data_IF_322303075213
#
_entry.id   IF_322303075213
#
_cell.length_a   1.000
_cell.length_b   1.000
_cell.length_c   1.000
_cell.angle_alpha   90.00
_cell.angle_beta   90.00
_cell.angle_gamma   90.00
#
_symmetry.space_group_name_H-M   'P 1'
#
loop_
_entity.id
_entity.type
_entity.pdbx_description
1 polymer ?
#
# COMPACT_ATOMS: atom_id res chain seq x y z
N UNK A 1 -4.05 -15.11 -14.51
CA UNK A 1 -2.76 -16.27 -14.44
C UNK A 1 -2.75 -16.71 -13.33
N UNK A 2 -2.70 -18.06 -12.85
CA UNK A 2 -2.00 -18.77 -11.70
C UNK A 2 -0.20 -18.66 -12.19
N UNK A 3 0.15 -17.41 -11.34
CA UNK A 3 1.63 -17.34 -11.00
C UNK A 3 2.26 -17.76 -9.99
N UNK A 4 3.18 -18.32 -9.42
CA UNK A 4 3.92 -18.44 -7.87
C UNK A 4 5.70 -18.25 -8.05
N UNK A 5 5.83 -16.88 -7.75
CA UNK A 5 7.34 -16.44 -7.39
C UNK A 5 7.52 -16.56 -6.18
N UNK A 6 8.58 -17.13 -6.04
CA UNK A 6 9.05 -17.51 -4.49
C UNK A 6 10.53 -17.28 -4.34
N UNK A 7 11.14 -16.93 -3.53
CA UNK A 7 12.33 -17.01 -2.96
C UNK A 7 13.49 -16.20 -3.60
N UNK A 8 13.00 -14.69 -4.45
CA UNK A 8 13.72 -14.49 -5.51
C UNK A 8 14.47 -13.00 -4.31
N UNK A 9 15.82 -12.87 -5.17
CA UNK A 9 16.24 -11.63 -4.83
C UNK A 9 15.53 -10.78 -5.80
N UNK A 10 15.32 -9.29 -5.71
CA UNK A 10 15.32 -8.46 -6.85
C UNK A 10 15.72 -7.46 -6.34
N UNK A 11 16.94 -6.54 -6.68
CA UNK A 11 17.17 -5.67 -6.21
C UNK A 11 17.76 -4.51 -7.85
N UNK A 12 17.83 -3.26 -7.27
CA UNK A 12 18.54 -1.89 -8.18
C UNK A 12 17.43 -2.53 -9.92
N UNK A 13 15.98 -2.19 -9.44
CA UNK A 13 15.45 -1.86 -10.62
C UNK A 13 15.45 -0.86 -11.02
N UNK A 14 15.52 -0.49 -11.94
CA UNK A 14 15.37 1.20 -12.71
C UNK A 14 13.53 1.33 -13.28
N UNK A 15 12.86 1.05 -12.46
CA UNK A 15 11.32 1.09 -12.59
C UNK A 15 11.15 2.26 -12.68
N UNK A 16 10.18 2.94 -13.26
CA UNK A 16 9.68 4.62 -13.77
C UNK A 16 8.98 5.00 -12.48
N UNK A 17 9.28 5.88 -12.15
CA UNK A 17 8.46 7.12 -11.36
C UNK A 17 7.58 8.63 -11.75
N UNK A 18 6.97 8.89 -11.11
CA UNK A 18 5.60 8.32 -10.85
C UNK A 18 4.78 7.24 -11.09
N UNK A 19 4.81 7.23 -12.52
CA UNK A 19 4.24 6.54 -13.52
C UNK A 19 4.89 5.94 -14.81
N UNK A 20 5.16 4.98 -15.21
CA UNK A 20 4.06 4.02 -15.01
C UNK A 20 4.29 3.04 -13.85
N UNK A 21 3.36 2.92 -13.09
CA UNK A 21 3.56 2.21 -11.89
C UNK A 21 3.89 0.72 -11.74
N UNK A 22 5.54 0.64 -12.38
CA UNK A 22 6.14 -0.91 -12.52
C UNK A 22 6.62 -1.24 -11.35
N UNK A 23 6.48 -2.69 -10.94
CA UNK A 23 6.91 -3.07 -9.57
C UNK A 23 8.57 -3.22 -10.15
N UNK A 24 9.69 -4.12 -9.57
CA UNK A 24 10.66 -4.84 -9.59
C UNK A 24 10.27 -6.30 -9.76
N UNK A 25 9.15 -6.85 -9.17
CA UNK A 25 8.08 -7.69 -9.46
C UNK A 25 6.49 -6.88 -9.80
N UNK A 26 6.17 -7.47 -11.07
CA UNK A 26 5.59 -6.77 -11.70
C UNK A 26 3.98 -7.97 -11.99
N UNK A 27 3.07 -7.98 -11.32
CA UNK A 27 1.68 -8.57 -11.93
C UNK A 27 0.58 -8.04 -12.83
N UNK A 28 1.13 -7.01 -13.58
CA UNK A 28 0.60 -6.28 -14.72
C UNK A 28 -0.80 -6.95 -14.73
N UNK A 29 -2.05 -6.06 -14.81
CA UNK A 29 -3.09 -7.03 -15.32
C UNK A 29 -3.25 -8.25 -15.34
N UNK A 30 -2.74 -8.57 -13.95
CA UNK A 30 -2.76 -10.01 -13.68
C UNK A 30 -3.35 -10.67 -12.49
N UNK A 31 -4.17 -12.10 -12.44
CA UNK A 31 -4.69 -12.53 -11.07
C UNK A 31 -4.08 -13.66 -10.51
N UNK A 32 -4.42 -14.02 -9.83
CA UNK A 32 -4.29 -15.07 -8.74
C UNK A 32 -2.71 -15.67 -8.79
N UNK A 33 -1.79 -14.49 -8.43
CA UNK A 33 -0.58 -14.65 -8.21
C UNK A 33 -0.38 -14.59 -6.69
N UNK A 34 1.17 -15.41 -6.35
CA UNK A 34 1.05 -16.05 -5.44
C UNK A 34 3.06 -15.11 -5.41
N UNK A 35 2.98 -14.15 -4.35
CA UNK A 35 4.35 -13.76 -4.14
C UNK A 35 4.94 -14.02 -2.87
N UNK A 36 5.99 -14.90 -2.42
CA UNK A 36 6.32 -15.32 -1.30
C UNK A 36 7.77 -15.60 -0.93
N UNK A 37 8.04 -15.28 0.49
CA UNK A 37 9.60 -15.52 0.37
C UNK A 37 10.69 -14.76 -0.23
N UNK A 38 10.46 -13.48 -0.63
CA UNK A 38 10.84 -12.71 -1.86
C UNK A 38 11.71 -11.27 -0.84
N UNK A 39 12.84 -10.73 -1.27
CA UNK A 39 13.56 -9.76 -1.21
C UNK A 39 13.48 -8.94 -2.25
N UNK A 40 12.55 -7.61 -2.65
CA UNK A 40 12.73 -6.58 -2.77
C UNK A 40 13.68 -5.47 -2.72
N UNK A 41 14.34 -4.82 -3.33
CA UNK A 41 15.22 -4.08 -2.59
C UNK A 41 15.88 -2.97 -3.92
N UNK A 42 16.28 -1.67 -3.38
CA UNK A 42 16.43 -0.72 -4.15
C UNK A 42 15.41 -0.28 -5.65
N UNK A 43 14.25 -0.52 -5.71
CA UNK A 43 13.86 -0.17 -7.02
C UNK A 43 13.34 1.63 -7.11
N UNK A 44 13.69 1.91 -7.88
CA UNK A 44 13.65 3.38 -8.30
C UNK A 44 12.47 3.97 -7.68
N UNK A 45 11.02 3.04 -8.54
CA UNK A 45 9.60 3.86 -7.78
C UNK A 45 8.98 2.55 -7.22
N UNK A 46 8.50 1.57 -7.93
CA UNK A 46 7.78 0.71 -7.40
C UNK A 46 8.58 -0.29 -6.53
N UNK A 47 8.16 -1.40 -5.69
CA UNK A 47 8.71 -2.61 -5.60
C UNK A 47 7.82 -3.88 -5.74
N UNK A 48 6.45 -3.88 -5.68
CA UNK A 48 5.90 -4.99 -6.20
C UNK A 48 4.62 -4.16 -6.78
N UNK A 49 4.25 -4.22 -8.17
CA UNK A 49 2.36 -3.76 -8.42
C UNK A 49 1.60 -4.95 -8.24
N UNK A 50 0.52 -4.91 -8.02
CA UNK A 50 -0.72 -5.77 -7.77
C UNK A 50 -1.77 -5.31 -8.77
N UNK A 51 -1.83 -4.35 -9.63
CA UNK A 51 -2.76 -4.59 -10.22
C UNK A 51 -2.93 -3.57 -11.40
N UNK A 52 -3.57 -2.55 -12.12
CA UNK A 52 -3.22 -2.17 -13.25
C UNK A 52 -2.64 -0.89 -12.80
N UNK A 53 -2.09 0.04 -14.15
CA UNK A 53 -1.18 1.22 -14.02
C UNK A 53 -2.03 2.72 -13.17
N UNK A 54 -1.55 3.06 -12.32
CA UNK A 54 -2.25 3.93 -11.90
C UNK A 54 -2.12 4.90 -13.40
N UNK A 55 -3.07 5.84 -13.42
CA UNK A 55 -4.17 6.78 -14.60
C UNK A 55 -4.75 5.74 -15.79
N UNK A 56 -4.32 4.53 -15.65
CA UNK A 56 -4.95 3.67 -16.83
C UNK A 56 -6.59 2.96 -16.24
N UNK A 57 -7.73 3.79 -16.81
CA UNK A 57 -8.62 3.59 -16.09
C UNK A 57 -10.10 2.24 -16.72
N UNK A 58 -9.18 1.70 -17.94
CA UNK A 58 -10.05 0.79 -18.35
C UNK A 58 -9.77 -0.35 -18.11
N UNK A 59 -10.57 -1.09 -17.67
CA UNK A 59 -10.25 -2.66 -17.57
C UNK A 59 -11.36 -3.09 -18.41
N UNK A 60 -11.11 -4.25 -19.43
CA UNK A 60 -12.04 -4.84 -20.06
C UNK A 60 -12.85 -5.63 -19.14
N UNK A 61 -14.30 -5.70 -19.51
CA UNK A 61 -15.45 -5.68 -18.94
C UNK A 61 -14.96 -7.12 -18.22
N UNK A 62 -14.62 -8.40 -18.77
CA UNK A 62 -14.15 -9.46 -18.13
C UNK A 62 -12.82 -9.71 -17.71
N UNK A 63 -12.35 -8.88 -17.43
CA UNK A 63 -11.09 -8.79 -16.54
C UNK A 63 -11.07 -8.91 -15.51
N UNK A 64 -10.17 -10.24 -15.13
CA UNK A 64 -10.31 -9.82 -13.43
C UNK A 64 -8.32 -9.89 -12.94
N UNK A 65 -8.44 -9.19 -12.34
CA UNK A 65 -7.42 -8.35 -11.42
C UNK A 65 -7.39 -8.37 -10.14
N UNK A 66 -6.75 -9.11 -9.50
CA UNK A 66 -6.13 -9.14 -7.78
C UNK A 66 -5.75 -10.65 -7.79
N UNK A 67 -7.01 -11.06 -6.47
CA UNK A 67 -6.55 -12.46 -5.79
C UNK A 67 -4.92 -12.15 -5.79
N UNK A 68 -4.45 -11.68 -5.56
CA UNK A 68 -3.14 -11.61 -5.30
C UNK A 68 -2.48 -11.76 -4.05
N UNK A 69 -1.47 -12.87 -3.41
CA UNK A 69 -0.91 -12.89 -1.87
C UNK A 69 0.40 -12.63 -1.95
N UNK A 70 0.59 -11.66 -1.08
CA UNK A 70 1.82 -11.17 -1.10
C UNK A 70 2.15 -11.34 0.49
N UNK A 71 3.20 -12.45 0.70
CA UNK A 71 3.58 -13.04 1.99
C UNK A 71 5.12 -13.21 2.28
N UNK A 72 4.97 -13.40 3.51
CA UNK A 72 6.58 -13.66 3.97
C UNK A 72 7.97 -12.64 3.09
N UNK A 73 7.75 -11.44 2.43
CA UNK A 73 8.52 -11.07 1.74
C UNK A 73 9.20 -9.68 2.90
N UNK A 74 10.20 -9.23 2.11
CA UNK A 74 11.19 -8.06 2.15
C UNK A 74 11.22 -7.25 1.19
N UNK A 75 10.77 -6.38 1.75
CA UNK A 75 10.24 -5.07 0.48
C UNK A 75 10.66 -3.63 1.04
N UNK A 76 11.64 -3.35 0.42
CA UNK A 76 12.89 -2.57 0.98
C UNK A 76 13.50 -1.37 0.10
N UNK A 77 13.54 -0.05 0.43
CA UNK A 77 13.93 0.64 -0.59
C UNK A 77 13.88 1.11 -1.83
N UNK A 78 12.15 1.45 -1.64
CA UNK A 78 11.55 1.43 -2.92
C UNK A 78 11.21 3.38 -2.81
N UNK A 79 11.66 3.61 -3.90
CA UNK A 79 11.58 4.57 -4.13
C UNK A 79 10.65 5.70 -4.03
N UNK A 80 9.41 5.22 -4.20
CA UNK A 80 7.74 6.09 -4.32
C UNK A 80 7.19 5.13 -3.46
N UNK A 81 7.05 3.53 -3.76
CA UNK A 81 5.94 2.97 -3.23
C UNK A 81 6.48 1.68 -3.07
N UNK A 82 6.31 0.68 -1.64
CA UNK A 82 6.38 -0.36 -1.29
C UNK A 82 5.74 -1.66 -2.32
N UNK A 83 4.21 -1.18 -2.27
CA UNK A 83 3.12 -1.67 -2.91
C UNK A 83 1.99 -1.16 -3.58
N UNK A 84 2.03 -0.93 -5.01
CA UNK A 84 1.08 -0.40 -5.60
C UNK A 84 0.69 -1.20 -6.54
N UNK A 85 -1.03 -0.30 -6.44
CA UNK A 85 -1.63 -1.05 -7.98
C UNK A 85 -3.34 -0.59 -7.65
N UNK A 86 -3.84 -0.02 -8.99
CA UNK A 86 -4.97 0.32 -9.10
C UNK A 86 -5.99 -1.26 -10.15
N UNK A 87 -7.73 -0.59 -9.17
CA UNK A 87 -8.21 -2.47 -9.53
C UNK A 87 -7.78 -3.45 -8.90
N UNK A 88 -6.84 -3.75 -8.01
CA UNK A 88 -6.50 -5.01 -7.46
C UNK A 88 -7.20 -5.30 -6.32
N UNK A 89 -8.24 -5.98 -6.38
CA UNK A 89 -9.09 -6.50 -5.69
C UNK A 89 -9.08 -7.82 -4.91
N UNK A 90 -9.59 -8.44 -3.72
CA UNK A 90 -8.90 -9.24 -2.89
C UNK A 90 -7.91 -9.61 -2.82
N UNK A 91 -6.85 -8.92 -2.35
CA UNK A 91 -5.35 -9.09 -2.44
C UNK A 91 -5.39 -9.62 -0.59
N UNK A 92 -4.35 -10.49 -0.44
CA UNK A 92 -3.97 -10.77 0.76
C UNK A 92 -2.27 -10.39 0.68
N UNK A 93 -2.33 -9.41 1.60
CA UNK A 93 -0.99 -8.90 1.90
C UNK A 93 -0.71 -9.04 3.54
N UNK A 94 0.28 -10.14 3.93
CA UNK A 94 0.42 -10.34 4.84
C UNK A 94 2.15 -11.01 5.47
N UNK A 95 2.07 -10.62 6.45
CA UNK A 95 3.73 -11.36 7.28
C UNK A 95 4.65 -11.11 6.63
N UNK A 96 4.40 -9.48 5.82
CA UNK A 96 5.93 -9.09 5.18
C UNK A 96 6.40 -7.54 6.03
N UNK A 97 7.88 -7.71 5.78
CA UNK A 97 8.40 -6.03 6.03
C UNK A 97 8.89 -5.29 5.41
N UNK A 98 8.33 -4.10 4.92
CA UNK A 98 7.84 -2.97 4.33
C UNK A 98 8.68 -2.04 5.02
N UNK A 99 9.69 -1.57 4.36
CA UNK A 99 10.71 -0.73 5.21
C UNK A 99 11.66 0.36 3.97
N UNK A 100 11.93 1.64 4.59
CA UNK A 100 12.60 2.61 4.33
C UNK A 100 12.16 2.79 2.43
N UNK A 101 10.65 3.05 2.42
CA UNK A 101 10.29 3.87 1.03
C UNK A 101 9.78 4.86 1.53
N UNK A 102 9.94 5.68 -0.43
CA UNK A 102 9.24 7.40 -0.18
C UNK A 102 10.82 8.09 -0.50
N UNK A 103 12.27 7.10 -0.40
CA UNK A 103 13.17 8.08 -0.37
C UNK A 103 13.40 9.31 -1.09
N UNK A 104 12.93 8.79 -3.12
CA UNK A 104 13.09 10.01 -3.42
C UNK A 104 12.42 11.01 -2.97
N UNK A 105 11.71 10.82 -2.32
CA UNK A 105 10.96 11.71 -1.95
C UNK A 105 10.09 13.33 -2.00
N UNK A 106 9.10 12.30 -2.92
CA UNK A 106 8.32 12.91 -3.64
C UNK A 106 7.06 13.75 -2.78
N UNK A 107 6.44 14.49 -3.81
CA UNK A 107 4.90 15.17 -3.29
C UNK A 107 4.25 14.05 -2.02
N UNK A 108 4.07 14.60 -0.80
CA UNK A 108 2.87 13.12 0.06
C UNK A 108 1.79 12.96 -0.83
N UNK A 109 1.10 13.60 -1.96
CA UNK A 109 -0.11 13.29 -2.50
C UNK A 109 0.18 12.63 -3.70
N UNK A 110 1.63 12.37 -3.42
CA UNK A 110 1.74 12.06 -4.98
C UNK A 110 1.81 10.41 -5.42
N UNK A 111 1.25 9.46 -5.25
CA UNK A 111 1.66 7.89 -5.30
C UNK A 111 3.05 7.37 -4.64
N UNK A 112 3.15 7.77 -3.81
CA UNK A 112 3.75 7.42 -2.39
C UNK A 112 3.27 6.76 -1.44
N UNK A 113 3.93 5.91 -0.77
CA UNK A 113 3.42 4.57 0.48
C UNK A 113 4.69 3.85 0.38
N UNK A 114 4.14 2.91 1.77
CA UNK A 114 4.61 1.85 2.08
C UNK A 114 4.02 0.69 1.02
N UNK A 115 2.30 0.95 1.39
CA UNK A 115 1.45 0.33 0.22
C UNK A 115 0.75 1.40 0.07
N UNK A 116 0.22 1.65 -1.95
CA UNK A 116 -1.20 2.51 -2.19
C UNK A 116 -1.86 1.54 -3.49
N UNK A 117 -2.93 1.48 -2.64
CA UNK A 117 -3.83 1.19 -4.03
C UNK A 117 -4.55 1.70 -3.66
N UNK A 118 -5.53 1.98 -5.21
CA UNK A 118 -6.41 2.12 -6.03
C UNK A 118 -7.95 1.34 -6.11
N UNK A 119 -9.13 1.77 -5.62
CA UNK A 119 -10.33 0.74 -6.28
C UNK A 119 -10.28 -0.85 -5.32
N UNK A 120 -9.49 -0.90 -4.36
CA UNK A 120 -9.30 -2.30 -3.96
C UNK A 120 -10.48 -2.70 -3.10
N UNK A 121 -11.09 -3.68 -3.61
CA UNK A 121 -12.35 -4.03 -2.63
C UNK A 121 -11.87 -5.72 -1.97
N UNK A 122 -12.32 -5.65 -1.01
CA UNK A 122 -12.38 -7.04 -0.42
C UNK A 122 -10.95 -7.77 0.21
N UNK A 123 -10.04 -6.64 0.48
CA UNK A 123 -8.59 -6.77 0.45
C UNK A 123 -8.49 -7.08 1.99
N UNK A 124 -7.34 -7.95 2.21
CA UNK A 124 -6.94 -8.36 3.54
C UNK A 124 -5.50 -7.54 3.85
N UNK A 125 -5.24 -6.51 4.28
CA UNK A 125 -4.26 -6.78 5.26
C UNK A 125 -3.39 -6.93 6.28
N UNK A 126 -2.70 -8.02 6.60
CA UNK A 126 -2.12 -8.15 8.19
C UNK A 126 -1.08 -8.49 8.34
N UNK A 127 -0.51 -8.46 10.06
CA UNK A 127 0.76 -9.13 10.07
C UNK A 127 1.65 -8.62 9.43
N UNK A 128 1.66 -7.21 8.59
CA UNK A 128 3.16 -6.80 7.93
C UNK A 128 3.70 -5.32 9.21
N UNK A 129 4.83 -5.52 8.77
CA UNK A 129 5.75 -4.34 9.41
C UNK A 129 5.71 -3.58 8.44
N UNK A 130 5.09 -2.17 9.14
CA UNK A 130 6.26 -0.86 8.21
C UNK A 130 6.70 0.10 9.01
N UNK A 131 7.89 0.18 8.35
CA UNK A 131 9.43 0.99 8.78
C UNK A 131 9.57 2.12 8.27
N UNK A 132 10.16 3.16 8.70
CA UNK A 132 11.19 4.01 7.83
C UNK A 132 10.23 4.70 6.74
N UNK A 133 9.28 4.21 6.68
CA UNK A 133 8.39 5.24 5.53
C UNK A 133 9.19 6.63 5.37
N UNK A 134 9.29 7.19 4.56
CA UNK A 134 9.83 8.87 4.23
C UNK A 134 8.89 9.42 3.15
N UNK A 135 8.18 10.73 3.75
CA UNK A 135 7.49 11.67 3.23
C UNK A 135 6.62 10.91 2.27
N UNK A 136 5.64 9.78 2.91
CA UNK A 136 4.70 9.26 2.40
C UNK A 136 3.51 8.12 3.24
N UNK A 137 2.76 7.83 3.30
CA UNK A 137 1.73 7.35 4.01
C UNK A 137 2.49 5.62 4.37
N UNK A 138 2.66 5.04 5.27
CA UNK A 138 2.65 3.29 5.24
C UNK A 138 1.72 2.76 4.70
N UNK A 139 0.18 3.24 5.05
CA UNK A 139 -0.38 3.00 4.21
C UNK A 139 -1.37 3.67 3.58
N UNK A 140 -1.70 3.76 1.69
CA UNK A 140 -2.85 4.81 1.29
C UNK A 140 -3.73 3.61 0.73
N UNK A 141 -5.13 3.51 1.16
CA UNK A 141 -5.87 3.22 0.26
C UNK A 141 -6.93 4.62 -0.42
N UNK A 142 -6.18 4.73 -1.48
CA UNK A 142 -6.53 6.07 -2.14
C UNK A 142 -8.05 5.98 -3.03
N UNK A 143 -9.02 6.45 -3.94
CA UNK A 143 -10.31 6.36 -4.33
C UNK A 143 -10.92 5.06 -4.01
N UNK A 144 -12.36 4.87 -4.37
CA UNK A 144 -12.76 3.63 -4.78
C UNK A 144 -12.55 2.29 -3.74
N UNK A 145 -12.26 2.55 -2.48
CA UNK A 145 -11.65 1.19 -1.81
C UNK A 145 -13.21 0.92 -1.24
N UNK A 146 -13.35 -0.21 -0.85
CA UNK A 146 -14.78 -1.30 -0.36
C UNK A 146 -13.84 -2.64 0.29
N UNK A 147 -15.07 -2.56 1.44
CA UNK A 147 -14.41 -3.91 2.50
C UNK A 147 -13.24 -4.44 2.47
N UNK A 148 -12.42 -3.32 2.73
CA UNK A 148 -11.00 -4.16 3.48
C UNK A 148 -10.88 -4.14 4.69
N UNK A 149 -10.27 -4.79 5.02
CA UNK A 149 -9.64 -5.61 6.14
C UNK A 149 -8.21 -5.02 6.62
N UNK A 150 -7.67 -4.13 7.78
CA UNK A 150 -6.31 -3.89 8.24
C UNK A 150 -6.12 -3.93 9.37
N UNK A 151 -5.79 -4.80 9.46
CA UNK A 151 -5.44 -5.82 11.27
C UNK A 151 -4.24 -6.49 11.33
N UNK A 152 -4.10 -6.49 12.59
CA UNK A 152 -2.50 -6.78 13.29
C UNK A 152 -1.49 -6.35 12.68
N UNK A 153 -1.12 -4.93 12.33
CA UNK A 153 -0.06 -4.47 11.64
C UNK A 153 0.77 -3.72 12.51
N UNK A 154 2.44 -3.48 12.29
CA UNK A 154 2.59 -2.59 13.04
C UNK A 154 2.91 -1.64 12.13
N UNK A 155 2.91 -0.37 12.47
CA UNK A 155 3.29 1.30 12.10
C UNK A 155 4.41 1.46 12.66
N UNK A 156 5.42 1.57 12.40
CA UNK A 156 6.66 2.24 13.25
C UNK A 156 7.32 3.54 12.52
N UNK A 157 7.85 4.16 13.15
CA UNK A 157 9.11 5.00 12.74
C UNK A 157 9.04 6.08 11.27
N UNK A 158 7.83 6.19 10.94
CA UNK A 158 7.84 6.91 9.52
C UNK A 158 8.12 8.41 10.31
N UNK A 159 8.76 8.52 9.14
CA UNK A 159 9.13 10.11 8.81
C UNK A 159 8.09 11.18 7.92
N UNK A 160 8.48 12.26 8.71
CA UNK A 160 7.61 13.66 7.67
C UNK A 160 6.65 12.88 6.92
N UNK A 161 5.66 12.10 7.67
CA UNK A 161 4.57 11.42 7.09
C UNK A 161 3.63 12.34 7.14
N UNK A 162 2.57 12.10 6.12
CA UNK A 162 0.76 12.73 6.40
C UNK A 162 -0.12 11.96 7.37
N UNK A 163 0.04 10.55 7.40
CA UNK A 163 -0.80 9.49 8.02
C UNK A 163 -0.25 8.41 8.09
N UNK A 164 -0.21 7.60 9.19
CA UNK A 164 0.07 5.90 9.23
C UNK A 164 -0.54 5.21 8.21
N UNK A 165 -1.82 5.67 8.78
CA UNK A 165 -3.08 4.95 7.62
C UNK A 165 -3.93 5.76 7.12
N UNK A 166 -3.65 6.22 5.59
CA UNK A 166 -4.70 7.05 5.15
C UNK A 166 -5.89 6.42 4.01
N UNK A 167 -7.20 6.74 4.25
CA UNK A 167 -8.11 6.22 3.59
C UNK A 167 -8.97 7.25 2.82
N UNK A 168 -8.88 7.51 1.26
CA UNK A 168 -9.28 8.06 0.90
C UNK A 168 -10.81 7.96 0.10
N UNK A 169 -11.55 8.53 0.19
CA UNK A 169 -12.27 8.38 -0.88
C UNK A 169 -13.48 6.66 -0.78
N UNK A 170 -13.86 6.44 -0.04
CA UNK A 170 -14.48 4.84 0.16
C UNK A 170 -15.66 4.68 -0.70
N UNK A 171 -15.88 3.98 -1.29
CA UNK A 171 -17.16 3.38 -1.72
C UNK A 171 -18.35 2.94 -0.47
N UNK A 172 -19.61 2.45 -0.90
CA UNK A 172 -20.56 2.20 -0.10
C UNK A 172 -20.40 1.38 0.82
N UNK A 173 -19.02 0.50 0.91
CA UNK A 173 -18.90 -1.00 1.73
C UNK A 173 -18.05 -0.20 2.86
N UNK A 174 -17.59 -0.88 3.72
CA UNK A 174 -16.96 -0.74 5.42
C UNK A 174 -15.53 -0.87 4.96
N UNK A 175 -14.76 -0.29 5.26
CA UNK A 175 -13.15 -0.22 5.31
C UNK A 175 -12.84 -0.57 7.19
N UNK A 176 -12.62 -2.02 7.26
CA UNK A 176 -12.28 -2.35 8.87
C UNK A 176 -11.00 -1.98 9.19
N UNK A 177 -10.13 -1.06 10.04
CA UNK A 177 -9.48 -0.49 10.89
C UNK A 177 -9.36 -1.22 12.64
N UNK A 178 -8.74 -2.56 12.54
CA UNK A 178 -8.81 -3.10 13.93
C UNK A 178 -7.03 -3.55 14.50
N UNK A 179 -6.88 -3.81 15.72
CA UNK A 179 -6.18 -4.44 16.13
C UNK A 179 -4.42 -3.92 15.56
N UNK A 180 -4.54 -2.96 14.81
CA UNK A 180 -3.16 -2.26 14.36
C UNK A 180 -2.57 -1.57 15.93
N UNK A 181 -1.01 -1.56 15.44
CA UNK A 181 -0.20 -1.14 16.93
C UNK A 181 0.93 0.23 15.69
N UNK A 182 0.88 1.52 16.36
CA UNK A 182 1.61 2.50 15.54
C UNK A 182 2.33 3.35 16.81
N UNK A 183 3.50 3.52 16.65
CA UNK A 183 4.25 3.55 17.65
C UNK A 183 5.23 4.83 16.54
N UNK A 184 6.36 5.93 17.27
CA UNK A 184 6.84 6.85 16.62
C UNK A 184 6.67 7.00 15.38
N UNK A 185 5.17 7.39 14.84
CA UNK A 185 4.80 7.67 13.52
C UNK A 185 4.71 9.16 13.66
N UNK A 186 5.76 10.19 13.09
CA UNK A 186 5.35 12.02 12.97
C UNK A 186 4.63 12.42 11.51
N UNK A 187 4.04 12.91 11.82
CA UNK A 187 2.80 13.61 11.23
C UNK A 187 3.92 14.87 10.79
N UNK A 188 3.65 15.04 9.50
CA UNK A 188 4.45 15.98 8.54
C UNK A 188 3.66 17.91 9.43
N UNK A 189 2.57 17.62 9.76
CA UNK A 189 1.73 18.99 10.19
C UNK A 189 1.84 19.20 11.81
N UNK A 190 2.69 20.88 11.36
CA UNK A 190 2.37 21.77 12.37
C UNK A 190 2.27 21.09 14.39
N UNK A 191 3.28 21.24 15.23
CA UNK A 191 3.31 20.62 16.28
C UNK A 191 1.97 21.53 16.88
N UNK A 192 1.24 22.45 16.82
CA UNK A 192 0.19 23.25 17.34
C UNK A 192 -1.39 22.51 16.84
N UNK A 193 -1.24 21.89 15.80
CA UNK A 193 -2.80 20.87 15.15
C UNK A 193 -2.23 19.66 15.65
N UNK A 194 -3.04 19.20 17.10
CA UNK A 194 -3.11 17.91 16.92
C UNK A 194 -1.79 16.58 17.24
N UNK A 195 -1.83 15.81 18.16
CA UNK A 195 -1.33 14.55 18.07
C UNK A 195 -1.24 14.32 16.48
N UNK A 196 -0.35 13.83 16.00
CA UNK A 196 0.08 12.79 14.80
C UNK A 196 -0.79 12.03 14.37
N UNK A 197 -1.61 12.36 13.22
CA UNK A 197 -2.88 11.79 13.19
C UNK A 197 -2.57 10.29 12.64
N UNK A 198 -2.87 9.59 13.47
CA UNK A 198 -2.30 7.72 13.20
C UNK A 198 -3.35 7.69 11.68
N UNK A 199 -4.40 7.82 11.93
CA UNK A 199 -5.53 8.02 10.88
C UNK A 199 -5.65 8.93 9.62
N UNK A 200 -5.69 9.12 9.20
CA UNK A 200 -6.28 10.37 8.20
C UNK A 200 -7.85 9.62 7.23
N UNK A 201 -8.98 10.22 7.37
CA UNK A 201 -10.21 9.91 6.56
C UNK A 201 -10.34 10.92 5.17
N UNK A 202 -10.38 11.66 4.22
CA UNK A 202 -11.19 12.56 3.49
C UNK A 202 -12.38 11.66 2.82
N UNK A 203 -12.99 12.95 2.58
CA UNK A 203 -14.42 12.62 2.82
C UNK A 203 -14.92 13.47 1.27
N UNK A 204 -15.08 13.50 0.38
CA UNK A 204 -16.22 14.37 -0.06
C UNK A 204 -17.71 13.83 -0.03
N UNK A 205 -18.03 11.92 -0.16
CA UNK A 205 -19.00 11.30 0.40
C UNK A 205 -18.27 9.67 0.70
N UNK A 206 -18.36 9.98 1.78
CA UNK A 206 -17.80 8.88 2.32
C UNK A 206 -18.71 7.55 3.22
N UNK A 207 -18.89 6.40 3.10
CA UNK A 207 -19.24 5.67 3.61
C UNK A 207 -18.08 5.19 5.26
N UNK A 208 -18.87 5.07 6.60
CA UNK A 208 -18.07 4.93 7.89
C UNK A 208 -16.92 4.27 7.90
N UNK A 209 -16.00 4.50 8.59
CA UNK A 209 -14.82 3.80 8.51
C UNK A 209 -15.19 3.17 9.98
N UNK A 210 -15.22 2.16 10.19
CA UNK A 210 -15.27 1.57 11.66
C UNK A 210 -13.73 0.86 12.13
N UNK A 211 -13.42 2.24 12.90
CA UNK A 211 -12.10 1.84 13.51
C UNK A 211 -12.82 1.17 15.20
N UNK A 212 -11.98 0.49 14.97
CA UNK A 212 -12.25 -0.58 16.88
C UNK A 212 -10.65 -0.63 17.26
N UNK A 213 -10.53 -0.41 18.29
CA UNK A 213 -9.18 -0.44 19.45
C UNK A 213 -9.58 -1.52 20.16
N UNK A 214 -8.24 -1.99 20.74
CA UNK A 214 -8.01 -3.12 21.14
C UNK A 214 -8.99 -3.22 22.98
#
# INVERSE_FOLDING_TARGET
>A
SYIKVKGLVCAHAATGAPVPQRGSISCFRGHHWIIEDCVVDWSNAVGIDVGNECWHHTIGENQIIGYTVIRGCEIRSAGVCGIAGLFASHLLIEDNLITGTGWQAMELSWEAGGIKVHNSIGSLIRRNIFTETFRADHLWMDVGNENNRITRNLFLDGREQREAIFIECSRDGINLIDNNIFWNVEGRFNPADVPAAFLGARSSACTPISITGP
#
